data_IF_985340000646
#
_entry.id   IF_985340000646
#
_cell.length_a   1.000
_cell.length_b   1.000
_cell.length_c   1.000
_cell.angle_alpha   90.00
_cell.angle_beta   90.00
_cell.angle_gamma   90.00
#
_symmetry.space_group_name_H-M   'P 1'
#
loop_
_entity.id
_entity.type
_entity.pdbx_description
1 polymer ?
#
# COMPACT_ATOMS: atom_id res chain seq x y z
N UNK A 1 -2.55 21.79 -5.44
CA UNK A 1 -1.89 21.39 -6.11
C UNK A 1 -2.38 20.85 -7.47
N UNK A 2 -1.23 20.84 -8.34
CA UNK A 2 -1.13 20.12 -9.65
C UNK A 2 -1.99 18.30 -9.71
N UNK A 3 -3.19 18.38 -10.19
CA UNK A 3 -3.26 16.83 -10.26
C UNK A 3 -2.10 15.67 -10.62
N UNK A 4 -1.85 15.14 -10.20
CA UNK A 4 -1.05 13.79 -10.71
C UNK A 4 -1.63 13.23 -11.77
N UNK A 5 -1.31 12.75 -12.82
CA UNK A 5 -2.26 12.11 -14.45
C UNK A 5 -2.50 10.67 -13.58
N UNK A 6 -1.80 10.20 -12.74
CA UNK A 6 -2.83 8.78 -12.27
C UNK A 6 -3.72 8.48 -11.10
N UNK A 7 -3.90 10.15 -10.57
CA UNK A 7 -4.55 10.05 -9.57
C UNK A 7 -6.14 11.06 -10.69
N UNK A 8 -5.54 11.44 -11.65
CA UNK A 8 -6.68 12.20 -12.53
C UNK A 8 -8.25 10.94 -12.75
N UNK A 9 -7.73 9.88 -12.94
CA UNK A 9 -9.17 9.18 -12.96
C UNK A 9 -10.32 8.73 -11.87
N UNK A 10 -9.38 8.43 -10.73
CA UNK A 10 -10.29 8.50 -9.34
C UNK A 10 -11.03 10.02 -9.14
N UNK A 11 -10.27 11.33 -9.65
CA UNK A 11 -10.85 12.43 -9.92
C UNK A 11 -12.40 12.74 -10.86
N UNK A 12 -12.14 11.82 -12.01
CA UNK A 12 -13.42 12.28 -13.18
C UNK A 12 -13.95 11.30 -12.66
N UNK A 13 -13.95 9.73 -11.86
CA UNK A 13 -14.96 8.97 -11.28
C UNK A 13 -15.56 9.77 -10.14
N UNK A 14 -14.94 10.51 -9.68
CA UNK A 14 -15.86 11.65 -8.22
C UNK A 14 -15.36 10.85 -7.16
N UNK A 15 -14.02 10.09 -7.07
CA UNK A 15 -13.87 9.40 -5.47
C UNK A 15 -12.82 9.97 -5.20
N UNK A 16 -12.27 11.06 -6.12
CA UNK A 16 -11.04 12.07 -5.19
C UNK A 16 -11.44 13.69 -6.01
N UNK A 17 -11.47 14.40 -4.44
CA UNK A 17 -12.23 15.58 -5.04
C UNK A 17 -11.00 16.76 -5.33
N UNK A 18 -9.55 16.21 -4.67
CA UNK A 18 -8.62 17.40 -4.68
C UNK A 18 -7.13 16.42 -4.15
N UNK A 19 -6.02 16.99 -4.77
CA UNK A 19 -5.04 16.25 -4.34
C UNK A 19 -4.17 17.81 -3.03
N UNK A 20 -4.37 17.41 -1.82
CA UNK A 20 -3.93 18.71 -0.93
C UNK A 20 -2.34 18.57 -1.25
N UNK A 21 -1.67 17.63 -0.86
CA UNK A 21 -0.39 17.43 -0.96
C UNK A 21 0.51 16.15 -1.33
N UNK A 22 1.84 16.29 -1.32
CA UNK A 22 2.22 15.16 -1.85
C UNK A 22 3.30 14.53 -0.11
N UNK A 23 2.84 13.23 0.46
CA UNK A 23 2.78 13.19 1.86
C UNK A 23 4.48 12.31 1.59
N UNK A 24 4.78 11.41 0.61
CA UNK A 24 5.86 10.68 0.23
C UNK A 24 6.55 10.27 -1.12
N UNK A 25 7.67 9.98 -1.27
CA UNK A 25 8.15 9.64 -2.54
C UNK A 25 8.58 8.44 -2.48
N UNK A 26 8.62 7.10 -2.08
CA UNK A 26 9.10 6.00 -1.86
C UNK A 26 9.61 5.59 -3.47
N UNK A 27 10.26 4.17 -3.52
CA UNK A 27 10.67 3.56 -4.63
C UNK A 27 10.30 2.97 -5.51
N UNK A 28 8.85 2.51 -4.82
CA UNK A 28 7.80 1.39 -5.46
C UNK A 28 6.70 2.33 -5.43
N UNK A 29 6.22 3.75 -4.77
CA UNK A 29 5.09 4.47 -4.83
C UNK A 29 5.37 6.25 -4.61
N UNK A 30 4.41 6.94 -4.85
CA UNK A 30 4.01 7.94 -4.48
C UNK A 30 2.80 8.47 -3.38
N UNK A 31 3.20 8.61 -2.58
CA UNK A 31 1.85 8.98 -1.64
C UNK A 31 1.86 10.37 -1.23
N UNK A 32 -0.07 10.67 -1.35
CA UNK A 32 -0.34 11.68 -1.23
C UNK A 32 -1.61 11.93 -0.49
N UNK A 33 -1.60 12.79 0.29
CA UNK A 33 -2.85 13.41 0.74
C UNK A 33 -3.99 13.68 -0.31
N UNK A 34 -4.94 13.31 0.00
CA UNK A 34 -6.38 13.55 -0.79
C UNK A 34 -7.56 14.03 0.02
N UNK A 35 -8.25 14.72 -0.86
CA UNK A 35 -9.82 15.10 0.10
C UNK A 35 -10.77 14.42 -0.95
N UNK A 36 -11.73 13.85 -0.39
CA UNK A 36 -12.99 12.61 -0.49
C UNK A 36 -13.83 12.98 0.04
N UNK A 37 -15.39 14.23 -0.18
CA UNK A 37 -16.27 14.74 0.09
C UNK A 37 -15.37 15.04 1.43
N UNK A 38 -16.07 15.47 2.71
CA UNK A 38 -15.69 15.80 3.68
C UNK A 38 -14.41 14.73 4.95
N UNK A 39 -14.23 13.84 3.73
CA UNK A 39 -12.95 13.82 4.42
C UNK A 39 -11.33 13.74 3.81
N UNK A 40 -10.66 13.25 4.68
CA UNK A 40 -9.07 13.39 4.03
C UNK A 40 -8.35 11.96 4.37
N UNK A 41 -8.07 11.86 2.98
CA UNK A 41 -7.70 9.91 2.94
C UNK A 41 -6.30 10.39 2.49
N UNK A 42 -6.14 9.10 2.20
CA UNK A 42 -4.33 8.73 1.23
C UNK A 42 -4.36 7.98 -0.04
N UNK A 43 -3.67 8.53 -1.11
CA UNK A 43 -3.78 8.02 -1.99
C UNK A 43 -2.29 7.65 -2.44
N UNK A 44 -2.01 6.33 -2.10
CA UNK A 44 -1.07 5.47 -2.38
C UNK A 44 -0.79 5.33 -4.05
N UNK A 45 0.02 6.00 -4.71
CA UNK A 45 0.17 5.53 -6.40
C UNK A 45 1.36 4.60 -6.83
N UNK A 46 1.30 3.31 -7.58
CA UNK A 46 2.03 3.20 -7.79
C UNK A 46 3.13 3.32 -8.36
N UNK A 47 4.41 3.14 -8.58
CA UNK A 47 5.30 3.35 -10.15
C UNK A 47 5.18 2.46 -10.74
N UNK A 48 5.15 2.62 -12.09
CA UNK A 48 5.40 1.74 -13.14
C UNK A 48 6.40 0.17 -12.82
N UNK A 49 6.34 -0.58 -13.90
CA UNK A 49 7.20 -1.39 -13.04
C UNK A 49 8.74 -1.54 -13.83
N UNK A 50 8.55 -0.71 -14.94
CA UNK A 50 9.83 -0.17 -15.34
C UNK A 50 10.78 0.47 -14.90
N UNK A 51 10.25 1.07 -14.03
CA UNK A 51 10.77 2.33 -13.09
C UNK A 51 10.98 1.77 -11.74
N UNK A 52 11.09 0.21 -11.48
CA UNK A 52 11.33 -0.56 -10.20
C UNK A 52 12.41 -1.11 -10.49
N UNK A 53 13.75 -1.17 -8.86
CA UNK A 53 15.03 -1.49 -9.04
C UNK A 53 14.18 -3.26 -9.40
N UNK A 54 14.84 -4.03 -10.16
CA UNK A 54 14.47 -5.73 -11.06
C UNK A 54 14.51 -6.87 -9.80
N UNK A 55 15.59 -6.04 -9.00
CA UNK A 55 16.23 -7.55 -8.10
C UNK A 55 15.38 -7.67 -7.02
N UNK A 56 14.41 -7.21 -6.20
CA UNK A 56 12.80 -7.57 -5.54
C UNK A 56 12.01 -8.43 -6.23
N UNK A 57 11.51 -8.51 -8.11
CA UNK A 57 10.51 -9.14 -7.91
C UNK A 57 10.86 -10.77 -8.02
N UNK A 58 11.91 -10.87 -8.10
CA UNK A 58 12.10 -12.64 -8.12
C UNK A 58 11.86 -13.24 -6.89
N UNK A 59 12.36 -12.59 -5.70
CA UNK A 59 11.90 -12.98 -4.42
C UNK A 59 10.51 -13.49 -4.06
N UNK A 60 9.64 -12.42 -4.57
CA UNK A 60 8.49 -12.36 -3.93
C UNK A 60 7.45 -13.71 -4.55
N UNK A 61 8.18 -14.78 -6.12
CA UNK A 61 7.47 -15.85 -6.64
C UNK A 61 7.59 -16.97 -6.37
N UNK A 62 8.52 -17.43 -4.81
CA UNK A 62 8.46 -18.13 -4.40
C UNK A 62 7.17 -18.69 -3.63
N UNK A 63 5.97 -19.67 -4.48
CA UNK A 63 5.25 -20.35 -3.55
C UNK A 63 3.27 -19.47 -4.02
N UNK A 64 3.18 -18.94 -5.32
CA UNK A 64 2.21 -18.43 -5.83
C UNK A 64 1.75 -19.30 -7.25
N UNK A 65 0.70 -20.10 -6.99
CA UNK A 65 0.07 -20.54 -8.51
C UNK A 65 -0.77 -19.43 -9.06
N UNK A 66 -0.32 -18.93 -10.13
CA UNK A 66 -1.31 -18.23 -11.20
C UNK A 66 -2.18 -18.81 -11.82
N UNK A 67 -3.65 -19.26 -11.89
CA UNK A 67 -4.82 -19.32 -12.42
C UNK A 67 -4.50 -19.85 -13.56
N UNK A 68 -4.00 -18.79 -14.70
CA UNK A 68 -3.94 -19.23 -16.21
C UNK A 68 -2.71 -19.50 -16.87
N UNK A 69 -2.52 -20.75 -17.39
CA UNK A 69 -1.32 -21.30 -18.23
C UNK A 69 -0.82 -19.87 -19.14
N UNK A 70 -1.66 -19.19 -19.58
CA UNK A 70 -1.54 -18.10 -20.64
C UNK A 70 -1.10 -16.72 -19.79
N UNK A 71 -1.20 -16.51 -19.27
CA UNK A 71 -0.98 -15.15 -18.15
C UNK A 71 0.67 -15.77 -17.20
N UNK A 72 0.69 -17.08 -16.74
CA UNK A 72 2.15 -17.35 -16.63
C UNK A 72 2.90 -17.37 -17.56
N UNK A 73 2.53 -17.79 -18.68
CA UNK A 73 3.65 -17.80 -19.83
C UNK A 73 4.25 -16.27 -19.71
N UNK A 74 3.12 -15.67 -20.01
CA UNK A 74 3.63 -14.52 -20.40
C UNK A 74 4.39 -13.75 -19.05
N UNK A 75 4.05 -13.58 -18.17
CA UNK A 75 4.51 -13.06 -16.73
C UNK A 75 6.12 -13.55 -16.96
N UNK A 76 6.03 -15.08 -17.69
CA UNK A 76 7.66 -15.63 -17.32
C UNK A 76 8.83 -15.15 -18.60
N UNK A 77 8.05 -14.46 -19.43
CA UNK A 77 8.35 -14.09 -20.91
C UNK A 77 8.77 -13.01 -20.55
N UNK A 78 8.39 -11.90 -19.54
CA UNK A 78 8.63 -10.64 -19.43
C UNK A 78 7.69 -9.59 -20.38
N UNK A 79 6.79 -10.15 -21.50
CA UNK A 79 6.27 -9.14 -22.50
C UNK A 79 5.48 -7.90 -21.33
N UNK A 80 5.36 -6.81 -22.17
CA UNK A 80 4.48 -5.64 -21.92
C UNK A 80 3.33 -6.19 -21.16
N UNK A 81 2.78 -6.93 -21.94
CA UNK A 81 1.36 -8.08 -21.46
C UNK A 81 1.86 -8.36 -19.72
N UNK A 82 2.90 -9.09 -19.93
CA UNK A 82 2.99 -10.05 -18.46
C UNK A 82 3.41 -9.33 -17.43
N UNK A 83 4.45 -8.08 -17.72
CA UNK A 83 4.60 -7.02 -16.52
C UNK A 83 3.52 -6.29 -16.09
N UNK A 84 2.39 -5.89 -16.67
CA UNK A 84 1.08 -5.83 -16.81
C UNK A 84 0.41 -6.46 -15.95
N UNK A 85 0.04 -8.21 -16.11
CA UNK A 85 -0.45 -8.78 -15.14
C UNK A 85 0.19 -8.77 -13.83
N UNK A 86 1.53 -8.97 -13.81
CA UNK A 86 2.73 -8.64 -12.60
C UNK A 86 1.75 -8.05 -11.74
N UNK A 87 2.03 -7.12 -12.27
CA UNK A 87 1.86 -5.28 -11.50
C UNK A 87 0.33 -5.83 -10.61
N UNK A 88 -0.62 -5.59 -11.24
CA UNK A 88 -2.05 -6.41 -11.08
C UNK A 88 -1.72 -6.75 -10.02
N UNK A 89 -1.67 -8.10 -10.30
CA UNK A 89 -1.92 -9.31 -9.39
C UNK A 89 -0.72 -8.67 -8.00
N UNK A 90 0.47 -8.06 -7.93
CA UNK A 90 0.99 -7.61 -6.78
C UNK A 90 0.54 -6.59 -6.03
N UNK A 91 -0.34 -6.12 -6.56
CA UNK A 91 -1.37 -4.23 -6.15
C UNK A 91 -2.69 -5.00 -5.57
N UNK A 92 -3.22 -5.98 -5.96
CA UNK A 92 -3.95 -6.99 -5.24
C UNK A 92 -3.76 -7.49 -4.38
N UNK A 93 -2.57 -7.86 -4.10
CA UNK A 93 -2.33 -8.79 -2.84
C UNK A 93 -1.63 -8.11 -1.71
N UNK A 94 -1.54 -6.46 -2.21
CA UNK A 94 -1.27 -5.34 -1.17
C UNK A 94 -2.43 -5.42 -0.10
N UNK A 95 -3.67 -5.07 -1.51
CA UNK A 95 -4.63 -5.04 -0.57
C UNK A 95 -5.42 -5.97 0.29
N UNK A 96 -5.22 -7.14 -0.30
CA UNK A 96 -4.90 -8.73 -0.07
C UNK A 96 -5.07 -8.78 1.51
N UNK A 97 -3.79 -7.94 1.64
CA UNK A 97 -2.98 -8.48 2.98
C UNK A 97 -3.32 -7.37 3.92
N UNK A 98 -3.81 -5.98 3.42
CA UNK A 98 -4.70 -5.57 4.46
C UNK A 98 -6.38 -5.53 5.01
N UNK A 99 -6.48 -6.28 4.28
CA UNK A 99 -7.80 -7.04 4.46
C UNK A 99 -7.34 -8.11 5.45
N UNK A 100 -6.50 -9.00 5.21
CA UNK A 100 -6.43 -10.22 6.17
C UNK A 100 -5.82 -9.59 7.11
N UNK A 101 -4.92 -8.71 7.47
CA UNK A 101 -4.24 -7.86 8.67
C UNK A 101 -5.22 -7.58 9.64
N UNK A 102 -6.31 -6.00 8.92
CA UNK A 102 -7.52 -5.80 9.78
C UNK A 102 -8.07 -7.07 10.08
N UNK A 103 -8.65 -8.19 9.52
CA UNK A 103 -9.01 -8.92 10.13
C UNK A 103 -8.84 -9.98 11.19
N UNK A 104 -7.31 -9.97 11.05
CA UNK A 104 -6.78 -10.31 12.31
C UNK A 104 -6.28 -9.74 13.07
N UNK A 105 -6.88 -8.45 13.38
CA UNK A 105 -6.91 -7.76 14.52
C UNK A 105 -5.56 -6.65 14.33
N UNK A 106 -4.87 -6.64 13.22
CA UNK A 106 -3.85 -6.11 13.04
C UNK A 106 -3.89 -4.26 12.85
N UNK A 107 -4.09 -3.27 13.38
CA UNK A 107 -3.86 -1.81 13.05
C UNK A 107 -3.25 -2.00 11.67
N UNK A 108 -4.04 -1.26 10.74
CA UNK A 108 -3.68 -1.41 9.42
C UNK A 108 -4.44 -0.01 8.81
N UNK A 109 -3.88 0.78 7.80
CA UNK A 109 -4.69 1.58 7.16
C UNK A 109 -5.98 1.33 6.28
N UNK A 110 -7.24 1.33 6.84
CA UNK A 110 -8.56 0.88 6.35
C UNK A 110 -8.30 0.89 4.53
N UNK A 111 -8.34 0.13 3.47
CA UNK A 111 -8.53 0.39 2.16
C UNK A 111 -9.76 0.63 1.69
N UNK A 112 -10.29 1.61 0.56
CA UNK A 112 -11.40 1.99 0.59
C UNK A 112 -11.45 1.23 -1.42
N UNK A 113 -10.13 1.37 -1.98
CA UNK A 113 -10.70 1.27 -3.63
C UNK A 113 -9.21 1.69 -3.97
N UNK A 114 -8.94 0.18 -4.98
CA UNK A 114 -7.94 0.59 -5.47
C UNK A 114 -8.36 -0.10 -7.49
N UNK A 115 -7.81 1.37 -7.47
CA UNK A 115 -8.10 1.83 -9.11
C UNK A 115 -6.62 2.04 -10.30
N UNK A 116 -6.49 1.57 -11.02
CA UNK A 116 -5.19 2.03 -12.06
C UNK A 116 -4.12 1.82 -11.55
N UNK A 117 -4.05 1.31 -10.56
CA UNK A 117 -2.49 1.54 -9.34
C UNK A 117 -2.57 2.57 -9.01
N UNK A 118 -3.73 2.78 -8.08
CA UNK A 118 -3.97 3.99 -7.38
C UNK A 118 -4.91 3.15 -6.24
N UNK A 119 -4.13 2.81 -4.72
CA UNK A 119 -5.02 2.49 -3.50
C UNK A 119 -5.44 3.73 -2.78
N UNK A 120 -6.22 4.17 -2.68
CA UNK A 120 -6.78 4.80 -1.56
C UNK A 120 -7.33 4.25 -0.63
N UNK A 121 -6.93 5.03 0.40
CA UNK A 121 -7.31 4.13 1.77
C UNK A 121 -6.98 5.33 2.87
N UNK A 122 -6.99 4.72 4.21
CA UNK A 122 -7.12 5.82 5.34
C UNK A 122 -5.70 6.73 5.01
N UNK A 123 -6.46 7.92 5.86
CA UNK A 123 -4.88 8.61 6.21
C UNK A 123 -4.83 8.36 7.39
N UNK A 124 -3.50 7.91 8.47
CA UNK A 124 -3.55 7.80 9.69
C UNK A 124 -3.09 9.05 10.27
N UNK A 125 -3.87 9.32 11.26
CA UNK A 125 -3.56 11.00 11.84
C UNK A 125 -3.77 11.04 13.44
N UNK A 126 -2.47 11.64 14.48
CA UNK A 126 -2.27 11.83 15.55
C UNK A 126 -4.30 12.10 16.27
N UNK A 127 -4.19 12.69 17.64
CA UNK A 127 -5.34 13.05 17.53
C UNK A 127 -5.87 14.46 17.48
N UNK A 128 -4.71 15.15 17.02
CA UNK A 128 -4.65 16.63 16.49
C UNK A 128 -5.36 16.45 15.07
N UNK A 129 -5.54 15.12 14.65
CA UNK A 129 -5.61 15.22 13.12
C UNK A 129 -4.55 15.66 11.77
N UNK A 130 -3.30 15.92 12.55
CA UNK A 130 -2.10 15.78 11.85
C UNK A 130 -1.34 13.84 11.24
N UNK A 131 -1.22 14.02 10.21
CA UNK A 131 -0.33 12.99 9.92
C UNK A 131 0.44 12.47 10.98
N UNK A 132 0.31 11.25 11.17
CA UNK A 132 1.13 10.54 11.79
C UNK A 132 2.26 10.39 11.80
N UNK A 133 3.12 11.01 12.56
CA UNK A 133 5.02 10.71 12.12
C UNK A 133 5.10 8.98 12.26
N UNK A 134 6.37 8.84 11.58
CA UNK A 134 7.27 7.32 11.73
C UNK A 134 7.33 7.03 13.12
N UNK A 135 7.57 5.86 13.23
CA UNK A 135 8.20 5.83 15.28
C UNK A 135 9.13 5.76 15.34
N UNK A 136 10.25 6.04 14.14
CA UNK A 136 11.82 6.37 14.52
C UNK A 136 11.97 7.82 14.56
N UNK A 137 10.67 8.34 14.01
CA UNK A 137 10.74 10.27 13.98
C UNK A 137 10.42 10.61 15.18
N UNK A 138 9.36 9.81 16.22
CA UNK A 138 9.12 10.13 17.57
C UNK A 138 9.86 9.94 18.30
N UNK A 139 10.37 11.05 19.11
CA UNK A 139 11.23 10.54 21.05
C UNK A 139 10.26 9.70 21.48
N UNK A 140 10.32 8.42 21.88
CA UNK A 140 9.48 7.79 22.99
C UNK A 140 10.46 8.00 24.72
N UNK A 141 9.08 8.02 25.53
CA UNK A 141 10.32 7.66 26.76
C UNK A 141 10.52 6.30 26.72
N UNK A 142 11.42 5.73 27.90
CA UNK A 142 11.82 4.42 27.72
C UNK A 142 10.25 3.42 28.03
N UNK A 143 9.52 3.86 29.07
CA UNK A 143 7.92 3.21 29.48
C UNK A 143 7.32 3.28 28.64
N UNK A 144 7.09 4.20 27.34
CA UNK A 144 6.24 4.01 26.03
C UNK A 144 6.92 3.37 25.06
N UNK A 145 8.21 2.93 25.02
CA UNK A 145 8.86 2.34 24.47
C UNK A 145 8.54 1.15 23.87
N UNK A 146 8.35 0.59 25.68
CA UNK A 146 8.51 -0.59 26.20
C UNK A 146 7.00 -1.00 25.80
N UNK A 147 6.10 -0.35 26.24
CA UNK A 147 4.81 -0.86 25.89
C UNK A 147 4.42 -0.82 24.28
N UNK A 148 5.04 0.38 23.34
CA UNK A 148 4.84 0.35 22.05
C UNK A 148 5.44 -1.19 21.26
N UNK A 149 6.85 -1.47 21.69
CA UNK A 149 7.18 -2.37 21.69
C UNK A 149 6.55 -4.08 21.95
N UNK A 150 5.61 -3.65 22.95
CA UNK A 150 4.71 -4.85 23.68
C UNK A 150 3.54 -5.12 22.30
N UNK A 151 3.22 -3.87 21.75
CA UNK A 151 2.08 -3.75 21.01
C UNK A 151 2.76 -4.28 19.59
N UNK A 152 3.63 -4.07 19.34
CA UNK A 152 4.24 -4.01 17.78
C UNK A 152 4.75 -6.00 18.01
N UNK A 153 5.43 -6.65 18.72
CA UNK A 153 5.20 -8.15 19.24
C UNK A 153 3.99 -9.21 18.68
N UNK A 154 2.82 -8.65 19.41
CA UNK A 154 1.44 -8.86 19.22
C UNK A 154 0.95 -8.52 17.48
N UNK A 155 1.29 -7.70 17.32
CA UNK A 155 0.70 -7.15 15.92
C UNK A 155 1.86 -8.17 14.46
N UNK A 156 2.91 -8.81 14.82
CA UNK A 156 3.85 -9.99 14.15
C UNK A 156 3.35 -11.23 14.62
N UNK A 157 3.20 -11.51 15.77
CA UNK A 157 2.26 -12.89 15.73
C UNK A 157 1.29 -12.66 15.34
N UNK A 158 -0.01 -11.89 15.19
CA UNK A 158 -0.72 -12.24 14.51
C UNK A 158 -0.94 -12.03 12.92
N UNK A 159 0.09 -11.33 12.44
CA UNK A 159 0.64 -11.33 11.30
C UNK A 159 1.34 -12.30 10.18
N UNK A 160 1.72 -13.42 11.48
CA UNK A 160 2.05 -14.71 11.09
C UNK A 160 0.97 -15.75 11.07
N UNK A 161 0.20 -15.72 12.42
CA UNK A 161 -1.18 -16.62 12.82
C UNK A 161 -1.52 -16.54 11.68
N UNK A 162 -1.98 -15.18 10.87
CA UNK A 162 -2.57 -14.51 9.40
C UNK A 162 -1.94 -15.26 7.88
N UNK A 163 -0.78 -16.26 7.83
CA UNK A 163 -0.01 -16.73 6.83
C UNK A 163 0.77 -15.63 6.26
N UNK A 164 0.80 -14.63 6.85
CA UNK A 164 1.43 -13.30 6.11
C UNK A 164 3.11 -13.23 6.26
N UNK A 165 4.34 -13.14 5.89
CA UNK A 165 5.79 -12.66 6.04
C UNK A 165 5.50 -11.48 5.67
N UNK A 166 6.03 -10.29 6.65
CA UNK A 166 6.20 -9.06 6.29
C UNK A 166 8.20 -9.27 5.67
N UNK A 167 8.29 -8.54 4.28
CA UNK A 167 9.56 -8.98 3.33
C UNK A 167 10.30 -7.76 3.63
#
# INVERSE_FOLDING_TARGET
MKIPNRIQPLVDDGLVDDVISRLMSGKEADVYVVRCGDEIRCAKVYKEASKRSFKQAVVYQEGRKVRGSRDARAMEKGSKYGRKQHEEVWQNTEVDALFKLAAAGVRVPTPYVCLDGVLLMELITDADGNVAPRLNDVALSPEQALIDHGKVIRYVVRMLCAGLIHG
#
